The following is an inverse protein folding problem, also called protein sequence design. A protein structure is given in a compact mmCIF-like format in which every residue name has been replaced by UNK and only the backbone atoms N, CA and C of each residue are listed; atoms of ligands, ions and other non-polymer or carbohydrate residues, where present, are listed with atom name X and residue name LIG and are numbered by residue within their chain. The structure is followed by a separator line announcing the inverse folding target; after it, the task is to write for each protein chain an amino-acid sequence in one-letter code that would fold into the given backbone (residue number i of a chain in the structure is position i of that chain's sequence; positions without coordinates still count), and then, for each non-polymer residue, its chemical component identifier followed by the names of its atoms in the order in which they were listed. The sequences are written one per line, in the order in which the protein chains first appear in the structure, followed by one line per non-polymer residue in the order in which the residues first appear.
data_IF_944565737347
#
_entry.id   IF_944565737347
#
_cell.length_a   1.000
_cell.length_b   1.000
_cell.length_c   1.000
_cell.angle_alpha   90.00
_cell.angle_beta   90.00
_cell.angle_gamma   90.00
#
_symmetry.space_group_name_H-M   'P 1'
#
loop_
_entity.id
_entity.type
_entity.pdbx_description
1 polymer ?
#
# COMPACT_ATOMS: atom_id res chain seq x y z
N UNK A 1 13.51 17.35 -8.88
CA UNK A 1 13.04 17.93 -8.20
C UNK A 1 12.02 18.77 -8.66
N UNK A 2 11.29 18.72 -9.09
CA UNK A 2 10.12 19.29 -10.09
C UNK A 2 9.52 20.68 -9.33
N UNK A 3 9.71 22.20 -10.10
CA UNK A 3 8.72 23.13 -9.43
C UNK A 3 7.45 23.22 -9.25
N UNK A 4 6.60 23.14 -8.48
CA UNK A 4 5.55 22.88 -8.48
C UNK A 4 3.91 23.62 -9.11
N UNK A 5 4.63 24.85 -9.83
CA UNK A 5 4.20 25.72 -10.42
C UNK A 5 4.46 25.17 -12.09
N UNK A 6 5.31 24.70 -12.21
CA UNK A 6 5.77 24.93 -13.83
C UNK A 6 6.29 23.27 -14.23
N UNK A 7 6.09 22.45 -13.57
CA UNK A 7 6.65 21.17 -13.42
C UNK A 7 8.00 20.57 -13.92
N UNK A 8 9.04 21.76 -13.94
CA UNK A 8 10.22 21.65 -14.77
C UNK A 8 11.36 21.53 -13.60
N UNK A 9 12.55 21.03 -14.42
CA UNK A 9 13.09 20.41 -12.99
C UNK A 9 13.72 21.71 -12.02
N UNK A 10 13.62 21.69 -11.17
CA UNK A 10 14.52 22.82 -10.24
C UNK A 10 15.73 23.29 -10.33
N UNK A 11 16.37 24.06 -11.06
CA UNK A 11 17.93 24.67 -11.45
C UNK A 11 18.51 24.89 -10.11
N UNK A 12 18.97 24.25 -9.45
CA UNK A 12 19.93 24.92 -8.07
C UNK A 12 20.85 25.75 -8.71
N UNK A 13 20.87 27.15 -8.67
CA UNK A 13 22.45 27.77 -8.65
C UNK A 13 23.32 27.49 -7.45
N UNK A 14 24.46 26.94 -8.49
CA UNK A 14 25.95 26.85 -7.64
C UNK A 14 27.03 27.56 -6.96
N UNK A 15 26.22 29.07 -6.86
CA UNK A 15 26.93 29.92 -6.09
C UNK A 15 26.74 30.07 -4.74
N UNK A 16 27.39 30.80 -3.41
CA UNK A 16 27.54 31.08 -2.30
C UNK A 16 26.41 31.79 -1.63
N UNK A 17 25.70 32.10 -2.17
CA UNK A 17 24.23 33.11 -2.20
C UNK A 17 23.25 31.73 -1.85
N UNK A 18 23.36 30.75 -2.21
CA UNK A 18 22.34 30.02 -1.85
C UNK A 18 22.20 29.21 -0.52
N UNK A 19 23.21 29.29 0.23
CA UNK A 19 23.48 29.02 1.50
C UNK A 19 22.00 29.25 2.66
N UNK A 20 21.43 30.67 2.32
CA UNK A 20 20.25 30.74 3.12
C UNK A 20 19.07 30.82 2.21
N UNK A 21 18.95 30.02 1.63
CA UNK A 21 17.72 29.54 0.99
C UNK A 21 17.38 27.89 1.07
N UNK A 22 16.21 27.89 1.14
CA UNK A 22 15.74 26.64 1.16
C UNK A 22 14.43 25.95 0.48
N UNK A 23 14.31 25.16 0.18
CA UNK A 23 13.13 24.84 -0.85
C UNK A 23 11.79 24.10 -0.32
N UNK A 24 10.72 24.30 -0.50
CA UNK A 24 9.55 23.42 0.67
C UNK A 24 8.93 22.45 -0.24
N UNK A 25 8.48 21.52 0.04
CA UNK A 25 7.49 21.16 -0.30
C UNK A 25 5.70 21.26 -0.18
N UNK A 26 5.39 21.46 -1.74
CA UNK A 26 3.70 21.68 -1.02
C UNK A 26 2.96 21.64 -0.08
N UNK A 27 2.88 20.62 0.51
CA UNK A 27 2.48 20.53 1.69
C UNK A 27 3.22 21.36 2.46
N UNK A 28 4.26 21.16 2.99
CA UNK A 28 4.93 22.00 4.15
C UNK A 28 4.63 23.38 3.76
N UNK A 29 4.47 24.95 2.56
CA UNK A 29 4.51 25.48 2.01
C UNK A 29 3.23 25.86 3.06
N UNK A 30 1.88 24.50 2.50
CA UNK A 30 0.38 24.85 2.90
C UNK A 30 0.09 24.75 4.14
N UNK A 31 0.93 23.75 5.18
CA UNK A 31 1.05 23.75 6.20
C UNK A 31 1.64 25.22 7.25
N UNK A 32 2.63 26.00 6.29
CA UNK A 32 3.13 26.92 7.54
C UNK A 32 2.33 28.50 6.60
N UNK A 33 1.96 28.63 5.38
CA UNK A 33 1.55 29.79 4.83
C UNK A 33 0.07 29.78 4.44
N UNK A 34 -0.33 28.63 4.74
CA UNK A 34 -2.02 28.20 4.32
C UNK A 34 -2.06 28.28 2.44
N UNK A 35 -0.99 28.53 2.23
CA UNK A 35 -0.49 28.63 0.35
C UNK A 35 0.59 27.81 -0.20
N UNK A 36 0.57 27.76 -1.22
CA UNK A 36 1.71 27.15 -2.62
C UNK A 36 2.41 28.27 -2.60
N UNK A 37 2.00 29.80 -3.03
CA UNK A 37 3.29 30.47 -3.58
C UNK A 37 3.61 31.45 -2.32
N UNK A 38 4.56 30.85 -1.71
CA UNK A 38 5.39 31.59 -0.71
C UNK A 38 6.80 31.61 -1.41
N UNK A 39 7.31 31.71 -2.59
CA UNK A 39 8.71 31.98 -2.68
C UNK A 39 9.29 33.24 -2.30
N UNK A 40 9.92 33.85 -1.87
CA UNK A 40 10.66 34.94 -1.42
C UNK A 40 10.27 35.26 -0.16
N UNK A 41 9.48 34.55 0.59
CA UNK A 41 9.26 34.41 1.96
C UNK A 41 10.62 34.39 2.98
N UNK A 42 10.31 33.81 4.13
CA UNK A 42 11.42 33.83 5.29
C UNK A 42 11.12 32.61 5.99
N UNK A 43 11.35 31.55 6.13
CA UNK A 43 11.10 30.49 7.47
C UNK A 43 12.31 30.98 9.24
N UNK A 44 11.77 30.49 9.63
CA UNK A 44 12.95 30.60 10.62
C UNK A 44 12.97 29.24 11.30
N UNK A 45 13.87 28.68 11.58
CA UNK A 45 14.87 27.52 12.57
C UNK A 45 14.27 27.96 14.06
N UNK A 46 14.71 26.85 14.73
CA UNK A 46 14.57 26.59 16.39
C UNK A 46 15.64 27.86 16.89
N UNK A 47 16.78 27.53 15.74
CA UNK A 47 18.07 28.57 16.53
C UNK A 47 17.49 30.14 16.23
N UNK A 48 16.99 30.45 15.65
CA UNK A 48 15.99 32.04 15.03
C UNK A 48 16.47 32.08 13.80
N UNK A 49 17.84 31.06 13.67
CA UNK A 49 18.00 31.46 11.95
C UNK A 49 16.99 31.64 10.75
N UNK A 50 17.40 32.86 10.04
CA UNK A 50 16.21 33.05 9.09
C UNK A 50 16.80 32.37 7.63
N UNK A 51 15.77 31.56 7.09
CA UNK A 51 15.65 31.14 6.13
C UNK A 51 15.12 31.34 4.57
N UNK A 52 15.62 32.12 3.36
CA UNK A 52 14.47 32.91 2.55
C UNK A 52 14.29 31.51 1.69
N UNK A 53 12.91 31.17 0.91
CA UNK A 53 12.75 30.50 0.21
C UNK A 53 12.74 30.72 -1.12
N UNK A 54 13.53 29.72 -1.24
CA UNK A 54 13.74 29.84 -3.06
C UNK A 54 13.15 29.21 -4.02
N UNK A 55 12.10 28.26 -3.17
CA UNK A 55 11.04 28.01 -4.47
C UNK A 55 10.47 26.35 -3.50
N UNK A 56 9.42 26.63 -4.74
CA UNK A 56 8.00 24.91 -4.12
C UNK A 56 8.09 24.21 -4.89
N UNK A 57 8.14 23.06 -4.22
CA UNK A 57 8.65 21.26 -4.81
C UNK A 57 7.18 20.98 -5.11
N UNK A 58 7.20 20.06 -6.21
CA UNK A 58 5.84 18.96 -5.82
C UNK A 58 6.36 17.92 -4.56
N UNK A 59 5.07 17.55 -3.88
CA UNK A 59 5.27 16.91 -3.02
C UNK A 59 5.49 15.50 -3.90
N UNK A 60 6.51 14.65 -2.98
CA UNK A 60 7.00 13.19 -3.43
C UNK A 60 7.29 12.26 -2.69
N UNK A 61 6.82 11.05 -2.80
CA UNK A 61 7.13 10.16 -1.67
C UNK A 61 8.38 9.73 -1.55
N UNK A 62 9.38 9.83 -0.35
CA UNK A 62 10.71 9.55 -0.50
C UNK A 62 10.73 8.12 -0.23
N UNK A 63 10.15 7.32 0.24
CA UNK A 63 9.84 5.61 -0.44
C UNK A 63 8.24 4.78 -0.44
N UNK A 64 8.62 4.02 -1.55
CA UNK A 64 7.63 3.59 -1.84
C UNK A 64 6.80 3.53 -0.88
N UNK A 65 6.70 2.91 0.27
CA UNK A 65 5.77 2.52 1.23
C UNK A 65 5.34 3.72 1.95
N UNK A 66 5.85 5.05 2.27
CA UNK A 66 5.91 5.97 3.02
C UNK A 66 4.79 7.43 2.14
N UNK A 67 3.81 7.97 3.38
CA UNK A 67 3.03 8.46 2.40
C UNK A 67 3.61 9.76 2.54
N UNK A 68 3.30 10.97 1.63
CA UNK A 68 4.40 12.38 1.31
C UNK A 68 3.89 13.04 2.31
N UNK A 69 5.36 13.31 3.27
CA UNK A 69 5.27 14.54 4.05
C UNK A 69 6.06 15.54 4.07
N UNK A 70 5.69 16.68 4.46
CA UNK A 70 6.13 17.96 4.81
C UNK A 70 7.94 17.95 4.72
N UNK A 71 8.05 18.45 3.47
CA UNK A 71 9.60 18.41 3.75
C UNK A 71 10.25 19.76 3.21
N UNK A 72 11.45 20.14 3.92
CA UNK A 72 12.28 21.64 3.77
C UNK A 72 13.51 20.58 3.13
N UNK A 73 13.93 21.09 2.11
CA UNK A 73 15.40 20.76 1.75
C UNK A 73 16.43 22.12 1.69
N UNK A 74 17.57 21.67 2.55
CA UNK A 74 18.41 22.55 2.21
C UNK A 74 19.70 22.25 0.82
N UNK A 75 19.83 23.15 0.32
CA UNK A 75 21.59 23.27 -0.81
C UNK A 75 22.80 23.55 -0.43
N UNK A 76 23.38 22.54 0.07
CA UNK A 76 24.81 23.58 0.23
C UNK A 76 25.49 23.22 -1.01
N UNK A 77 26.24 24.20 -1.28
CA UNK A 77 26.73 23.65 -2.75
C UNK A 77 28.64 23.35 -2.26
N UNK A 78 28.95 23.38 -0.98
CA UNK A 78 30.47 22.99 -0.40
C UNK A 78 30.11 22.47 1.00
N UNK A 79 30.89 21.36 1.05
CA UNK A 79 30.74 20.67 1.91
C UNK A 79 32.25 21.40 2.81
N UNK A 80 31.73 22.53 3.78
CA UNK A 80 32.62 23.15 4.40
C UNK A 80 33.14 22.29 5.95
N UNK A 81 34.27 21.66 5.91
CA UNK A 81 34.77 21.60 7.44
C UNK A 81 34.65 20.66 7.66
N UNK A 82 35.72 20.47 8.78
CA UNK A 82 35.52 19.17 9.92
C UNK A 82 35.12 18.57 10.58
N UNK A 83 33.77 19.32 10.26
CA UNK A 83 32.28 18.92 11.12
C UNK A 83 31.63 17.92 10.78
N UNK A 84 31.52 17.69 9.44
CA UNK A 84 31.41 16.41 8.67
C UNK A 84 31.92 14.86 8.55
N UNK A 85 33.15 15.23 8.59
CA UNK A 85 33.72 14.10 8.27
C UNK A 85 33.57 12.29 9.35
N UNK A 86 32.42 12.78 9.54
CA UNK A 86 31.48 11.59 10.31
C UNK A 86 30.29 11.01 9.32
N UNK A 87 30.04 11.43 8.67
CA UNK A 87 28.72 10.89 7.82
C UNK A 87 29.22 10.51 6.52
N UNK A 88 28.11 9.38 6.88
CA UNK A 88 28.36 8.50 5.06
C UNK A 88 27.78 9.43 3.87
N UNK A 89 28.79 9.12 3.00
CA UNK A 89 28.14 10.29 1.57
C UNK A 89 27.68 8.63 0.64
N UNK A 90 26.46 9.60 0.10
CA UNK A 90 25.84 8.43 -1.13
C UNK A 90 25.97 9.18 -2.03
N UNK A 91 26.62 8.48 -3.20
CA UNK A 91 26.56 9.13 -4.32
C UNK A 91 25.90 8.42 -5.52
N UNK A 92 24.90 8.79 -5.86
CA UNK A 92 23.56 8.03 -6.73
C UNK A 92 24.34 8.53 -8.88
N UNK A 93 23.85 8.23 -8.90
CA UNK A 93 24.01 8.01 -10.18
C UNK A 93 23.28 6.91 -11.33
N UNK A 94 22.53 7.08 -12.32
CA UNK A 94 22.02 6.30 -13.52
C UNK A 94 22.26 5.91 -14.00
N UNK A 95 21.94 4.63 -14.85
CA UNK A 95 22.89 3.85 -15.54
C UNK A 95 21.93 4.17 -17.05
N UNK A 96 23.12 4.06 -18.31
CA UNK A 96 22.30 4.37 -19.51
C UNK A 96 21.67 3.31 -19.86
N UNK A 97 20.45 3.90 -20.99
CA UNK A 97 19.30 2.42 -21.14
C UNK A 97 20.25 1.50 -22.18
N UNK A 98 20.00 0.58 -22.05
CA UNK A 98 20.85 -1.30 -22.60
C UNK A 98 21.50 -1.40 -21.53
N UNK A 99 22.26 -0.51 -20.82
CA UNK A 99 23.37 -1.39 -19.68
C UNK A 99 22.91 -2.52 -18.76
N UNK A 100 22.93 -3.69 -19.06
CA UNK A 100 22.68 -4.59 -17.94
C UNK A 100 23.19 -4.10 -16.71
N UNK A 101 22.51 -4.21 -15.61
CA UNK A 101 22.97 -3.74 -13.87
C UNK A 101 23.53 -4.66 -13.52
N UNK A 102 23.68 -5.75 -13.86
CA UNK A 102 24.06 -7.04 -12.98
C UNK A 102 26.00 -6.82 -13.43
N UNK A 103 25.32 -6.53 -14.63
CA UNK A 103 27.24 -6.68 -15.20
C UNK A 103 27.80 -5.69 -15.02
N UNK A 104 27.51 -4.44 -14.97
CA UNK A 104 27.98 -3.46 -14.25
C UNK A 104 28.63 -3.39 -13.17
N UNK A 105 27.40 -3.88 -11.96
CA UNK A 105 27.76 -3.98 -10.37
C UNK A 105 28.75 -4.87 -10.51
N UNK A 106 29.25 -5.86 -11.36
CA UNK A 106 30.10 -7.06 -11.01
C UNK A 106 31.40 -6.11 -11.23
N UNK A 107 31.31 -5.32 -12.65
CA UNK A 107 32.49 -4.44 -12.84
C UNK A 107 33.16 -3.70 -12.20
N UNK A 108 32.50 -2.68 -11.70
CA UNK A 108 32.20 -1.55 -10.71
C UNK A 108 32.48 -2.13 -9.18
N UNK A 109 32.62 -3.53 -8.76
CA UNK A 109 32.80 -3.69 -7.69
C UNK A 109 34.26 -4.30 -7.82
N UNK A 110 34.63 -5.07 -8.88
CA UNK A 110 36.09 -5.49 -9.49
C UNK A 110 37.24 -4.32 -9.75
N UNK A 111 36.60 -3.38 -10.55
CA UNK A 111 37.49 -2.22 -11.19
C UNK A 111 37.51 -1.09 -10.66
N UNK A 112 36.39 -0.47 -9.80
CA UNK A 112 36.11 0.92 -9.73
C UNK A 112 36.13 1.39 -8.43
N UNK A 113 35.57 0.21 -7.50
CA UNK A 113 35.18 0.63 -6.11
C UNK A 113 36.42 0.28 -5.37
N UNK A 114 37.88 -0.71 -5.76
CA UNK A 114 38.83 -0.23 -4.81
C UNK A 114 39.81 1.24 -5.06
N UNK A 115 39.12 1.36 -6.09
CA UNK A 115 39.83 3.08 -6.41
C UNK A 115 39.31 3.95 -5.70
N UNK A 116 38.24 3.89 -5.41
CA UNK A 116 37.35 4.99 -4.45
C UNK A 116 38.03 4.72 -3.11
N UNK A 117 39.18 5.33 -2.95
CA UNK A 117 39.45 5.45 -1.34
C UNK A 117 40.36 6.55 -1.46
N UNK A 118 39.96 7.39 -0.55
CA UNK A 118 40.25 9.08 -0.26
C UNK A 118 40.46 8.83 1.57
N UNK A 119 42.11 8.59 1.87
CA UNK A 119 42.16 8.55 3.44
C UNK A 119 41.65 7.71 3.92
N UNK A 120 40.92 7.71 4.60
CA UNK A 120 39.82 7.10 5.58
C UNK A 120 38.83 6.23 5.50
N UNK A 121 38.28 7.21 4.23
CA UNK A 121 36.76 6.56 3.48
C UNK A 121 37.04 5.81 2.60
N UNK A 122 36.29 5.31 2.09
CA UNK A 122 36.53 3.96 1.58
C UNK A 122 34.92 3.61 0.82
N UNK A 123 34.66 3.44 -0.66
CA UNK A 123 33.63 2.31 -1.22
C UNK A 123 32.77 1.68 -0.22
N UNK A 124 32.07 1.37 0.57
CA UNK A 124 31.23 0.20 0.78
C UNK A 124 30.66 -0.74 0.46
N UNK A 125 30.19 -0.02 -1.11
CA UNK A 125 29.60 -1.32 -1.56
C UNK A 125 28.82 -0.04 -2.95
N UNK A 126 28.05 -1.33 -4.26
CA UNK A 126 27.05 -0.39 -4.36
C UNK A 126 26.00 -1.14 -4.61
N UNK A 127 24.65 -0.58 -4.69
CA UNK A 127 23.36 -0.91 -4.11
C UNK A 127 22.70 -0.51 -4.92
N UNK A 128 21.55 -1.42 -5.37
CA UNK A 128 20.73 -0.61 -6.44
C UNK A 128 19.79 -0.20 -5.75
N UNK A 129 18.82 0.95 -6.14
CA UNK A 129 17.67 1.35 -5.18
C UNK A 129 16.38 0.91 -4.83
N UNK A 130 16.42 -0.34 -5.60
CA UNK A 130 15.19 -1.24 -5.10
C UNK A 130 15.92 -2.18 -3.76
N UNK A 131 17.24 -2.46 -3.82
CA UNK A 131 17.46 -3.14 -2.71
C UNK A 131 17.96 -2.30 -1.12
N UNK A 132 18.40 -1.08 -1.52
CA UNK A 132 18.29 -0.16 -0.18
C UNK A 132 16.87 0.64 -0.08
N UNK A 133 16.04 0.27 -0.80
CA UNK A 133 14.53 0.29 -0.60
C UNK A 133 14.26 -0.92 0.57
N UNK A 134 14.31 -2.12 0.00
CA UNK A 134 13.93 -3.41 0.51
C UNK A 134 14.61 -3.16 1.85
N UNK A 135 15.74 -2.84 2.16
CA UNK A 135 16.89 -2.83 3.45
C UNK A 135 16.34 -1.70 4.33
N UNK A 136 15.68 -0.74 4.35
CA UNK A 136 14.98 0.17 4.50
C UNK A 136 13.63 -0.14 5.19
N UNK A 137 13.07 -0.40 4.47
CA UNK A 137 11.10 -1.11 4.80
C UNK A 137 11.41 -2.12 5.70
N UNK A 138 12.57 -3.17 5.91
CA UNK A 138 12.85 -4.34 6.33
C UNK A 138 13.06 -3.24 8.05
N UNK A 139 14.09 -1.93 7.65
CA UNK A 139 14.91 -2.08 9.35
C UNK A 139 13.75 -1.38 9.76
N UNK A 140 12.91 -0.59 8.91
CA UNK A 140 11.74 0.28 9.54
C UNK A 140 10.26 -0.45 9.57
N UNK A 141 10.70 -1.90 10.30
CA UNK A 141 9.30 -2.97 10.21
C UNK A 141 8.40 -2.98 9.34
N UNK A 142 8.35 -2.08 8.39
CA UNK A 142 7.39 -2.08 7.31
C UNK A 142 7.13 -3.72 6.84
N UNK A 143 7.61 -4.21 6.49
CA UNK A 143 7.65 -5.83 6.02
C UNK A 143 7.04 -6.96 7.11
N UNK A 144 7.22 -6.56 8.20
CA UNK A 144 6.85 -7.19 9.47
C UNK A 144 5.70 -7.18 9.80
N UNK A 145 5.49 -5.31 9.70
CA UNK A 145 3.83 -5.03 9.58
C UNK A 145 2.82 -5.80 8.23
N UNK A 146 3.62 -5.83 7.27
CA UNK A 146 3.00 -6.52 6.00
C UNK A 146 2.33 -7.42 6.27
N UNK A 147 3.88 -8.37 6.99
CA UNK A 147 3.23 -10.39 7.46
C UNK A 147 2.10 -10.41 8.52
N UNK A 148 2.14 -9.45 9.49
CA UNK A 148 1.20 -9.38 10.50
C UNK A 148 -0.06 -9.31 9.93
N UNK A 149 -0.10 -8.10 8.94
CA UNK A 149 -1.76 -8.05 8.44
C UNK A 149 -2.07 -8.89 7.54
N UNK A 150 -1.46 -9.73 6.42
CA UNK A 150 -1.61 -10.67 5.78
C UNK A 150 -1.71 -12.13 6.88
N UNK A 151 -1.17 -12.27 7.50
CA UNK A 151 -1.18 -13.63 8.31
C UNK A 151 -2.84 -13.33 9.13
N UNK A 152 -3.08 -11.95 9.62
CA UNK A 152 -4.08 -11.43 10.23
C UNK A 152 -5.36 -11.94 9.45
N UNK A 153 -5.32 -11.56 8.22
CA UNK A 153 -6.28 -11.44 7.00
C UNK A 153 -6.64 -13.13 6.55
N UNK A 154 -5.52 -13.92 6.70
CA UNK A 154 -5.76 -15.05 6.33
C UNK A 154 -6.48 -15.86 7.56
N UNK A 155 -5.99 -15.51 8.66
CA UNK A 155 -7.17 -15.82 9.81
C UNK A 155 -8.38 -15.85 9.92
N UNK A 156 -8.62 -14.38 9.69
CA UNK A 156 -10.25 -13.93 9.53
C UNK A 156 -10.41 -14.48 8.62
N UNK A 157 -10.06 -15.04 7.54
CA UNK A 157 -11.03 -15.72 6.21
C UNK A 157 -11.02 -16.83 6.71
N UNK A 158 -10.08 -17.67 7.40
CA UNK A 158 -10.36 -19.37 7.72
C UNK A 158 -11.65 -19.25 8.85
N UNK A 159 -11.49 -18.11 9.59
CA UNK A 159 -12.70 -18.21 10.62
C UNK A 159 -14.32 -17.83 10.12
N UNK A 160 -13.95 -16.54 8.91
CA UNK A 160 -15.51 -17.21 7.89
C UNK A 160 -15.41 -18.22 7.53
N UNK A 161 -14.50 -19.00 6.72
CA UNK A 161 -15.19 -20.42 6.25
C UNK A 161 -15.57 -21.12 7.03
N UNK A 162 -14.67 -21.70 8.38
CA UNK A 162 -15.35 -22.21 9.87
C UNK A 162 -16.36 -22.09 9.93
N UNK A 163 -16.74 -20.57 10.00
CA UNK A 163 -17.99 -20.01 11.04
C UNK A 163 -19.47 -20.52 9.60
N UNK A 164 -18.99 -20.45 8.46
CA UNK A 164 -20.03 -21.11 7.66
C UNK A 164 -20.01 -22.62 7.54
N UNK A 165 -19.33 -23.09 7.48
CA UNK A 165 -19.16 -24.09 7.40
C UNK A 165 -20.10 -24.85 8.79
N UNK A 166 -20.22 -24.12 10.15
CA UNK A 166 -21.28 -24.75 11.28
C UNK A 166 -22.10 -24.13 10.82
N UNK A 167 -22.38 -22.82 10.89
CA UNK A 167 -23.65 -22.38 10.68
C UNK A 167 -24.55 -23.10 9.82
N UNK A 168 -24.14 -23.57 8.48
CA UNK A 168 -24.48 -23.69 7.64
C UNK A 168 -24.84 -25.76 7.83
N UNK A 169 -23.85 -25.91 8.34
CA UNK A 169 -23.73 -27.46 8.96
C UNK A 169 -25.70 -27.62 10.13
N UNK A 170 -25.31 -26.49 11.47
CA UNK A 170 -26.68 -26.41 11.71
C UNK A 170 -28.01 -26.53 11.30
N UNK A 171 -27.74 -25.20 10.40
CA UNK A 171 -29.25 -24.90 9.40
C UNK A 171 -29.80 -26.12 8.62
N UNK A 172 -28.89 -27.14 8.04
CA UNK A 172 -29.62 -28.43 7.34
C UNK A 172 -29.67 -29.42 8.10
N UNK A 173 -29.43 -29.40 9.41
CA UNK A 173 -29.54 -30.42 10.50
C UNK A 173 -31.10 -29.84 11.05
N UNK A 174 -31.24 -28.90 11.31
CA UNK A 174 -32.65 -28.44 12.18
C UNK A 174 -33.51 -27.92 10.58
N UNK A 175 -33.54 -27.84 9.21
CA UNK A 175 -34.63 -28.65 8.59
C UNK A 175 -34.39 -29.78 7.49
N UNK A 176 -33.62 -30.96 8.10
CA UNK A 176 -33.64 -31.99 8.30
C UNK A 176 -35.35 -32.58 7.14
N UNK A 177 -36.15 -32.23 7.97
CA UNK A 177 -37.71 -32.91 7.26
C UNK A 177 -37.80 -31.70 6.47
N UNK A 178 -37.86 -30.71 6.38
CA UNK A 178 -38.25 -29.71 5.53
C UNK A 178 -37.62 -30.09 3.55
N UNK A 179 -36.51 -30.28 3.92
CA UNK A 179 -35.52 -31.39 3.01
C UNK A 179 -36.13 -32.62 2.78
N UNK A 180 -36.53 -33.33 3.51
CA UNK A 180 -37.39 -34.42 2.93
C UNK A 180 -38.41 -34.58 2.66
N UNK A 181 -39.49 -33.70 2.80
CA UNK A 181 -40.37 -33.32 2.23
C UNK A 181 -40.30 -32.43 0.68
N UNK A 182 -39.40 -31.67 0.51
CA UNK A 182 -39.12 -31.14 -1.02
C UNK A 182 -38.92 -32.36 -1.52
N UNK A 183 -38.22 -33.02 -1.50
CA UNK A 183 -36.96 -34.47 -2.37
C UNK A 183 -38.43 -35.08 -2.01
N UNK A 184 -39.23 -35.76 -1.39
CA UNK A 184 -40.59 -36.26 -1.65
C UNK A 184 -41.31 -35.76 -2.91
N UNK A 185 -41.41 -34.64 -2.88
CA UNK A 185 -42.40 -33.93 -3.74
C UNK A 185 -41.64 -33.73 -5.38
N UNK A 186 -40.01 -34.50 -5.22
CA UNK A 186 -39.70 -34.83 -6.60
C UNK A 186 -39.13 -33.23 -6.71
N UNK A 187 -38.36 -32.80 -5.22
CA UNK A 187 -37.39 -32.03 -5.87
C UNK A 187 -35.90 -32.31 -6.10
N UNK A 188 -35.04 -32.02 -7.26
CA UNK A 188 -33.97 -32.14 -7.39
C UNK A 188 -32.62 -32.06 -6.04
N UNK A 189 -31.51 -32.97 -6.02
CA UNK A 189 -31.04 -32.30 -5.13
C UNK A 189 -29.97 -31.19 -4.82
N UNK A 190 -29.88 -30.78 -7.06
CA UNK A 190 -29.70 -29.48 -7.68
C UNK A 190 -30.20 -28.06 -6.86
N UNK A 191 -32.08 -28.24 -6.69
CA UNK A 191 -32.88 -27.47 -6.77
C UNK A 191 -32.19 -27.26 -4.87
N UNK A 192 -32.17 -27.83 -4.26
CA UNK A 192 -32.07 -27.65 -2.98
C UNK A 192 -30.84 -27.16 -2.36
N UNK A 193 -29.31 -27.58 -3.05
CA UNK A 193 -29.00 -27.33 -2.79
C UNK A 193 -28.36 -25.78 -3.70
N UNK A 194 -28.81 -25.44 -4.45
CA UNK A 194 -28.89 -24.06 -5.29
C UNK A 194 -30.03 -23.45 -4.42
N UNK A 195 -30.72 -23.23 -3.61
CA UNK A 195 -31.65 -22.59 -2.39
C UNK A 195 -30.51 -22.53 -1.17
N UNK A 196 -29.82 -23.13 -0.85
CA UNK A 196 -29.29 -22.87 0.62
C UNK A 196 -28.00 -22.06 0.02
N UNK A 197 -27.35 -22.33 -1.57
CA UNK A 197 -26.28 -21.16 -2.03
C UNK A 197 -26.69 -19.98 -1.99
N UNK A 198 -28.36 -19.72 -2.46
CA UNK A 198 -28.76 -18.68 -2.64
C UNK A 198 -28.91 -17.42 -1.39
N UNK A 199 -29.01 -17.90 -0.31
CA UNK A 199 -29.00 -18.16 1.08
C UNK A 199 -27.78 -17.49 1.32
N UNK A 200 -26.39 -18.46 1.35
CA UNK A 200 -25.52 -17.70 1.75
C UNK A 200 -24.83 -16.49 0.74
N UNK A 201 -25.49 -16.74 -0.53
CA UNK A 201 -24.92 -15.30 -0.81
C UNK A 201 -26.10 -13.84 -0.72
N UNK A 202 -27.03 -14.23 -0.28
CA UNK A 202 -27.63 -12.74 0.36
C UNK A 202 -27.16 -12.46 1.76
N UNK A 203 -26.70 -13.55 2.39
CA UNK A 203 -26.16 -13.04 3.79
C UNK A 203 -24.55 -12.49 3.92
N UNK A 204 -24.32 -12.54 2.83
CA UNK A 204 -22.74 -12.41 2.69
C UNK A 204 -22.46 -10.96 1.82
N UNK A 205 -23.64 -10.63 0.92
CA UNK A 205 -23.66 -9.92 0.23
C UNK A 205 -24.44 -8.22 1.08
N UNK A 206 -26.00 -8.71 1.98
CA UNK A 206 -26.30 -7.92 3.34
C UNK A 206 -24.95 -7.93 3.64
N UNK A 207 -23.99 -8.70 4.54
CA UNK A 207 -23.08 -8.35 5.60
C UNK A 207 -22.15 -7.45 5.16
N UNK A 208 -21.65 -7.75 3.47
CA UNK A 208 -20.72 -6.98 2.92
C UNK A 208 -21.60 -5.30 2.80
N UNK A 209 -22.51 -4.83 2.40
CA UNK A 209 -22.99 -3.81 2.35
C UNK A 209 -22.81 -2.86 3.64
N UNK A 210 -23.35 -3.31 4.71
CA UNK A 210 -23.38 -3.19 6.21
C UNK A 210 -22.11 -2.73 6.51
N UNK A 211 -20.86 -3.09 6.11
CA UNK A 211 -19.12 -2.98 6.48
C UNK A 211 -19.42 -2.49 5.33
N UNK A 212 -19.06 -2.17 4.66
CA UNK A 212 -18.78 -0.81 3.15
C UNK A 212 -18.51 0.68 3.73
N UNK A 213 -19.51 1.23 4.44
CA UNK A 213 -19.57 2.32 5.13
C UNK A 213 -18.62 2.96 5.99
N UNK A 214 -18.23 1.40 7.21
CA UNK A 214 -17.58 1.14 8.01
C UNK A 214 -15.97 1.26 7.60
N UNK A 215 -16.07 0.49 6.56
CA UNK A 215 -14.81 0.75 5.75
C UNK A 215 -14.34 1.92 4.88
N UNK A 216 -15.29 2.57 4.32
CA UNK A 216 -15.18 4.03 3.44
C UNK A 216 -14.63 5.20 4.90
N UNK A 217 -15.23 4.77 5.61
CA UNK A 217 -14.64 6.21 7.13
C UNK A 217 -13.35 5.71 7.34
N UNK A 218 -13.12 4.35 7.60
CA UNK A 218 -11.56 4.77 7.94
C UNK A 218 -11.09 4.75 6.54
N UNK A 219 -11.02 4.23 5.73
CA UNK A 219 -10.10 4.68 4.54
C UNK A 219 -10.02 6.12 4.71
N UNK A 220 -11.08 6.81 4.31
CA UNK A 220 -11.31 8.54 4.49
C UNK A 220 -10.25 9.05 5.59
N UNK A 221 -10.53 8.98 6.53
CA UNK A 221 -9.87 8.84 8.27
C UNK A 221 -8.35 8.96 7.95
N UNK A 222 -7.88 8.00 7.30
CA UNK A 222 -6.36 7.17 7.26
C UNK A 222 -5.81 8.27 6.19
N UNK A 223 -6.91 9.42 5.23
CA UNK A 223 -6.16 10.28 4.57
C UNK A 223 -5.78 10.02 3.28
N UNK A 224 -6.49 8.10 2.64
CA UNK A 224 -5.94 8.10 1.62
C UNK A 224 -6.82 8.63 0.07
N UNK A 225 -7.71 9.26 0.49
CA UNK A 225 -8.49 10.00 -0.87
C UNK A 225 -8.01 11.44 -0.68
N UNK A 226 -7.59 12.37 0.37
CA UNK A 226 -7.03 13.30 0.58
C UNK A 226 -5.26 13.86 0.38
N UNK A 227 -4.59 12.80 -0.32
CA UNK A 227 -3.27 12.61 -0.47
C UNK A 227 -3.24 13.33 -2.15
N UNK A 228 -3.79 14.58 -2.02
CA UNK A 228 -3.49 15.05 -3.15
C UNK A 228 -2.44 15.49 -3.90
N UNK A 229 -1.40 14.21 -3.68
CA UNK A 229 -0.16 14.58 -3.67
C UNK A 229 -0.21 14.10 -5.83
N UNK A 230 -0.23 15.05 -6.44
CA UNK A 230 0.42 15.45 -8.18
C UNK A 230 1.64 13.87 -8.24
N UNK A 231 1.39 13.11 -8.14
CA UNK A 231 2.73 12.18 -8.24
C UNK A 231 2.99 11.88 -9.90
N UNK A 232 3.76 13.42 -9.45
CA UNK A 232 4.60 13.91 -11.46
C UNK A 232 6.05 13.50 -11.63
N UNK A 233 6.09 12.60 -11.10
CA UNK A 233 7.62 12.15 -11.08
C UNK A 233 8.25 10.59 -11.55
N UNK A 234 7.28 9.97 -11.46
CA UNK A 234 7.33 8.34 -11.69
C UNK A 234 6.11 7.98 -12.71
N UNK A 235 6.27 7.38 -14.35
CA UNK A 235 5.20 6.67 -14.82
C UNK A 235 4.66 5.83 -13.96
N UNK A 236 3.85 6.33 -12.53
CA UNK A 236 3.44 5.53 -11.60
C UNK A 236 1.87 4.53 -12.37
N UNK A 237 1.64 3.42 -12.07
CA UNK A 237 0.54 2.84 -12.95
C UNK A 237 -0.54 3.33 -12.34
N UNK A 238 -1.47 3.40 -13.18
CA UNK A 238 -2.81 3.91 -13.38
C UNK A 238 -3.57 3.63 -11.91
N UNK A 239 -2.99 3.02 -11.31
CA UNK A 239 -4.01 2.59 -9.74
C UNK A 239 -3.73 3.63 -8.91
N UNK A 240 -2.57 4.89 -9.03
CA UNK A 240 -1.86 5.62 -8.15
C UNK A 240 -2.48 7.03 -8.21
N UNK A 241 -2.83 7.11 -9.57
CA UNK A 241 -3.29 8.49 -9.89
C UNK A 241 -5.01 8.48 -9.68
N UNK A 242 -5.95 7.12 -9.43
CA UNK A 242 -6.98 7.40 -9.01
C UNK A 242 -7.40 6.80 -8.33
N UNK A 243 -7.53 6.93 -6.51
CA UNK A 243 -7.33 6.92 -5.48
C UNK A 243 -9.32 6.34 -5.01
N UNK A 244 -9.88 6.74 -5.61
CA UNK A 244 -11.41 6.34 -5.92
C UNK A 244 -11.53 4.82 -6.76
N UNK A 245 -11.43 5.00 -7.99
CA UNK A 245 -10.72 3.61 -8.74
C UNK A 245 -10.88 2.54 -8.14
N UNK A 246 -9.07 2.74 -7.52
CA UNK A 246 -8.23 1.51 -6.93
C UNK A 246 -9.61 1.08 -5.73
N UNK A 247 -9.77 1.88 -4.90
CA UNK A 247 -11.39 1.77 -3.46
C UNK A 247 -12.12 0.64 -3.95
N UNK A 248 -12.54 1.27 -5.40
CA UNK A 248 -13.44 0.31 -5.67
C UNK A 248 -13.13 -0.95 -6.51
N UNK A 249 -11.68 -1.26 -6.85
CA UNK A 249 -11.46 -2.10 -7.41
C UNK A 249 -10.82 -3.05 -6.21
N UNK A 250 -10.55 -2.75 -5.41
CA UNK A 250 -9.61 -3.52 -4.04
C UNK A 250 -11.26 -4.17 -3.27
N UNK A 251 -12.04 -2.87 -3.02
CA UNK A 251 -13.42 -4.22 -2.48
C UNK A 251 -14.27 -4.83 -3.15
N UNK A 252 -14.27 -4.08 -4.81
CA UNK A 252 -14.98 -5.28 -5.04
C UNK A 252 -14.08 -7.09 -5.31
N UNK A 253 -12.63 -7.19 -5.27
CA UNK A 253 -11.60 -7.89 -5.13
C UNK A 253 -12.42 -8.88 -3.68
N UNK A 254 -12.11 -7.76 -2.99
CA UNK A 254 -12.41 -8.33 -1.50
C UNK A 254 -13.80 -8.61 -1.52
N UNK A 255 -15.04 -8.33 -2.00
CA UNK A 255 -16.10 -8.70 -2.25
C UNK A 255 -16.05 -10.49 -2.51
N UNK A 256 -15.71 -10.66 -3.62
CA UNK A 256 -15.46 -11.86 -5.09
C UNK A 256 -14.72 -12.97 -3.59
N UNK A 257 -13.63 -12.50 -2.91
CA UNK A 257 -12.91 -13.69 -1.86
C UNK A 257 -13.90 -13.90 -1.07
N UNK A 258 -14.64 -13.08 -0.68
CA UNK A 258 -15.46 -13.37 1.10
C UNK A 258 -16.51 -13.77 0.04
N UNK A 259 -17.06 -13.47 -1.31
CA UNK A 259 -18.11 -14.50 -1.28
C UNK A 259 -17.99 -15.98 -1.79
N UNK A 260 -16.41 -15.62 -2.61
CA UNK A 260 -16.31 -17.50 -2.96
C UNK A 260 -15.89 -18.41 -1.88
N UNK A 261 -15.47 -17.88 -0.93
CA UNK A 261 -15.07 -18.39 0.20
C UNK A 261 -16.74 -19.12 1.82
N UNK A 262 -17.20 -18.09 1.54
CA UNK A 262 -18.31 -18.36 1.26
C UNK A 262 -19.32 -19.33 1.03
N UNK A 263 -19.59 -19.48 -0.41
CA UNK A 263 -20.08 -20.29 -1.38
C UNK A 263 -19.24 -22.15 -0.75
N UNK A 264 -17.47 -21.88 -1.09
CA UNK A 264 -16.91 -23.07 -0.53
C UNK A 264 -17.17 -24.29 0.65
N UNK A 265 -17.78 -22.87 1.64
CA UNK A 265 -17.67 -23.70 2.93
C UNK A 265 -19.33 -23.58 3.07
N UNK A 266 -20.28 -23.40 2.38
CA UNK A 266 -21.49 -23.52 2.58
C UNK A 266 -21.75 -24.88 1.35
N UNK A 267 -21.28 -25.19 0.37
CA UNK A 267 -21.16 -26.19 0.04
C UNK A 267 -21.15 -27.31 0.90
N UNK A 268 -20.15 -27.80 1.38
CA UNK A 268 -19.84 -28.87 2.00
C UNK A 268 -21.45 -29.55 2.67
N UNK A 269 -21.61 -28.69 3.27
CA UNK A 269 -22.75 -29.57 4.23
C UNK A 269 -23.43 -29.50 3.51
N UNK A 270 -24.38 -28.68 3.07
CA UNK A 270 -25.04 -28.98 2.25
C UNK A 270 -25.00 -29.44 1.26
N UNK A 271 -24.31 -30.20 0.67
CA UNK A 271 -23.70 -31.37 -0.31
C UNK A 271 -24.57 -32.78 0.53
N UNK A 272 -23.67 -32.80 1.73
CA UNK A 272 -24.44 -33.55 2.57
C UNK A 272 -25.72 -33.71 2.99
N UNK A 273 -26.50 -32.73 3.08
CA UNK A 273 -27.96 -33.13 3.24
C UNK A 273 -28.94 -33.21 2.23
N UNK A 274 -28.05 -32.85 1.14
CA UNK A 274 -29.11 -33.19 -0.16
C UNK A 274 -29.28 -34.23 -0.37
N UNK A 275 -28.25 -35.34 -0.19
CA UNK A 275 -27.99 -36.95 -0.15
C UNK A 275 -28.59 -37.35 0.41
N UNK A 276 -29.27 -37.04 1.46
CA UNK A 276 -29.93 -37.73 2.75
C UNK A 276 -31.61 -38.19 1.89
N UNK A 277 -31.82 -39.58 2.20
CA UNK A 277 -32.98 -40.60 1.65
C UNK A 277 -34.01 -39.93 2.33
N UNK A 278 -35.54 -39.47 1.37
CA UNK A 278 -36.41 -38.86 2.07
C UNK A 278 -36.86 -40.03 3.16
N UNK A 279 -36.84 -41.41 3.21
CA UNK A 279 -37.32 -42.22 4.17
C UNK A 279 -36.39 -42.02 5.51
N UNK A 280 -34.80 -41.46 5.25
CA UNK A 280 -34.10 -41.34 6.57
C UNK A 280 -34.85 -40.33 7.74
N UNK A 281 -35.18 -39.04 6.33
CA UNK A 281 -35.73 -37.94 6.72
C UNK A 281 -36.61 -37.59 7.87
N UNK A 282 -37.54 -39.00 7.30
CA UNK A 282 -38.84 -39.23 8.18
C UNK A 282 -38.58 -39.95 9.40
N UNK A 283 -37.65 -40.33 9.59
CA UNK A 283 -37.53 -41.83 10.32
C UNK A 283 -36.84 -41.41 12.07
N UNK A 284 -36.44 -40.19 11.85
CA UNK A 284 -35.67 -39.95 13.01
C UNK A 284 -36.89 -38.79 14.08
N UNK A 285 -37.47 -39.65 14.29
CA UNK A 285 -38.71 -39.56 15.49
C UNK A 285 -38.53 -40.52 16.85
#
# INVERSE_FOLDING_TARGET
MKDAFTGADINIPADAATRQKVFLSEALARALFGKTDVTGQKVYSHDKSSYEIAGVFQDYKHRNYEQPYPLLVWVYNEIQGKTYMNWRYSITFSLKEGVDANAFEQRFKKEVMPLLKAGNFYCSGLESFEEVSYMYAQRSGVINQLRLKYSLAGFALLCIFLGMVGTFWIRCNARRQEIGIMRSMGASENAVRNQFLAEAFLLVTVAFVVALPVVFHQVHESGFFSSGVKRAILDMSYWQNQPVMHFCIVTLMTYIILLVIALIGTYIPVKRASHILPADALRDE
#
